data_IF_034681413215
#
_entry.id   IF_034681413215
#
_cell.length_a   1.000
_cell.length_b   1.000
_cell.length_c   1.000
_cell.angle_alpha   90.00
_cell.angle_beta   90.00
_cell.angle_gamma   90.00
#
_symmetry.space_group_name_H-M   'P 1'
#
loop_
_entity.id
_entity.type
_entity.pdbx_description
1 polymer ?
#
# COMPACT_ATOMS: atom_id res chain seq x y z
N UNK A 1 16.82 -50.87 -21.27
CA UNK A 1 16.75 -50.33 -20.50
C UNK A 1 15.60 -49.40 -19.90
N UNK A 2 15.75 -49.73 -18.41
CA UNK A 2 14.68 -48.16 -17.92
C UNK A 2 13.54 -48.61 -17.39
N UNK A 3 14.08 -49.27 -15.73
CA UNK A 3 12.96 -48.50 -14.21
C UNK A 3 11.76 -48.83 -14.41
N UNK A 4 10.72 -49.48 -13.66
CA UNK A 4 9.88 -49.78 -12.65
C UNK A 4 10.46 -48.77 -11.84
N UNK A 5 9.50 -47.50 -11.19
CA UNK A 5 9.67 -46.95 -9.57
C UNK A 5 9.24 -47.46 -8.70
N UNK A 6 9.68 -47.34 -7.61
CA UNK A 6 9.86 -48.57 -6.31
C UNK A 6 8.78 -47.87 -5.35
N UNK A 7 7.74 -48.59 -5.08
CA UNK A 7 6.61 -48.30 -4.53
C UNK A 7 7.13 -48.67 -2.99
N UNK A 8 7.53 -47.98 -1.97
CA UNK A 8 7.70 -47.95 -0.23
C UNK A 8 7.88 -46.98 0.44
N UNK A 9 7.11 -46.85 1.18
CA UNK A 9 7.03 -46.78 2.63
C UNK A 9 7.74 -45.86 2.89
N UNK A 10 7.40 -44.66 3.00
CA UNK A 10 7.47 -43.65 3.89
C UNK A 10 6.96 -43.59 5.42
N UNK A 11 7.86 -44.09 5.82
CA UNK A 11 7.38 -43.86 7.29
C UNK A 11 8.51 -43.72 8.40
N UNK A 12 9.28 -41.96 8.40
CA UNK A 12 10.17 -41.82 9.63
C UNK A 12 9.51 -40.45 10.00
N UNK A 13 8.70 -40.29 11.43
CA UNK A 13 8.57 -39.15 12.36
C UNK A 13 10.04 -38.93 12.64
N UNK A 14 9.92 -37.18 12.68
CA UNK A 14 10.99 -36.27 13.28
C UNK A 14 10.63 -35.01 13.48
N UNK A 15 10.02 -35.04 14.48
CA UNK A 15 9.92 -33.78 15.32
C UNK A 15 10.78 -32.97 15.35
N UNK A 16 11.14 -31.35 15.16
CA UNK A 16 12.14 -30.95 15.64
C UNK A 16 11.10 -29.19 15.27
N UNK A 17 10.80 -28.12 16.39
CA UNK A 17 11.52 -27.71 17.26
C UNK A 17 12.22 -26.85 16.71
N UNK A 18 11.22 -25.59 16.76
CA UNK A 18 11.44 -23.56 16.53
C UNK A 18 12.59 -23.65 16.83
N UNK A 19 13.63 -23.10 15.32
CA UNK A 19 14.44 -21.96 15.39
C UNK A 19 14.40 -21.23 15.93
N UNK A 20 14.99 -21.32 17.59
CA UNK A 20 15.42 -20.16 18.19
C UNK A 20 16.68 -19.06 17.47
N UNK A 21 16.10 -18.16 16.91
CA UNK A 21 17.13 -16.63 16.95
C UNK A 21 17.06 -15.88 18.46
N UNK A 22 18.37 -16.55 18.77
CA UNK A 22 18.87 -15.72 19.75
C UNK A 22 19.52 -14.32 19.49
N UNK A 23 19.85 -13.17 20.01
CA UNK A 23 19.02 -11.84 20.60
C UNK A 23 20.11 -11.02 19.77
N UNK A 24 19.14 -10.00 19.62
CA UNK A 24 19.89 -8.58 19.48
C UNK A 24 18.47 -7.68 20.45
N UNK A 25 19.08 -6.53 20.70
CA UNK A 25 18.33 -5.61 21.34
C UNK A 25 18.68 -4.96 20.13
N UNK A 26 18.03 -3.57 19.83
CA UNK A 26 18.38 -2.10 19.99
C UNK A 26 17.14 -1.34 21.09
N UNK A 27 17.50 -0.81 22.12
CA UNK A 27 16.71 0.27 22.66
C UNK A 27 16.70 0.96 21.39
N UNK A 28 15.88 1.88 20.95
CA UNK A 28 15.65 3.28 20.35
C UNK A 28 14.16 3.74 20.46
N UNK A 29 14.34 3.87 21.94
CA UNK A 29 13.34 5.41 22.16
C UNK A 29 13.54 6.34 21.34
N UNK A 30 13.75 6.77 20.12
CA UNK A 30 13.75 8.17 19.69
C UNK A 30 12.56 8.88 18.94
N UNK A 31 12.13 9.57 20.10
CA UNK A 31 11.47 10.64 20.14
C UNK A 31 12.14 12.11 19.16
N UNK A 32 11.51 11.47 18.24
CA UNK A 32 12.46 13.29 17.46
C UNK A 32 11.47 14.20 16.68
N UNK A 33 10.55 14.51 17.53
CA UNK A 33 9.35 15.49 16.98
C UNK A 33 10.39 16.75 16.37
N UNK A 34 10.83 16.47 14.97
CA UNK A 34 11.17 18.11 14.60
C UNK A 34 10.24 18.63 14.43
N UNK A 35 9.71 19.52 15.10
CA UNK A 35 8.82 20.78 14.59
C UNK A 35 9.68 21.35 13.70
N UNK A 36 9.93 21.50 12.39
CA UNK A 36 10.42 22.64 11.73
C UNK A 36 9.33 23.89 11.67
N UNK A 37 9.50 24.71 12.52
CA UNK A 37 8.61 26.38 11.64
C UNK A 37 9.31 26.74 10.49
N UNK A 38 8.05 25.77 9.22
CA UNK A 38 8.38 26.22 7.86
C UNK A 38 7.68 27.88 7.38
N UNK A 39 8.20 28.63 7.19
CA UNK A 39 8.34 29.73 7.00
C UNK A 39 6.88 30.03 6.20
N UNK A 40 6.47 30.97 6.32
CA UNK A 40 5.18 31.76 5.52
C UNK A 40 5.93 32.09 4.49
N UNK A 41 5.55 31.24 3.14
CA UNK A 41 6.15 31.22 1.13
C UNK A 41 4.48 31.93 1.02
N UNK A 42 4.55 32.53 -0.38
CA UNK A 42 3.23 33.12 -0.35
C UNK A 42 2.84 32.52 -2.17
N UNK A 43 1.22 32.57 -1.69
CA UNK A 43 0.25 32.28 -2.95
C UNK A 43 0.70 32.37 -3.80
N UNK A 44 0.79 31.06 -4.68
CA UNK A 44 0.06 30.81 -6.50
C UNK A 44 -1.07 30.15 -6.88
N UNK A 45 -1.74 30.67 -7.04
CA UNK A 45 -3.02 30.03 -7.50
C UNK A 45 -3.10 28.62 -8.35
N UNK A 46 -2.99 27.68 -7.69
CA UNK A 46 -3.56 26.49 -8.29
C UNK A 46 -4.17 25.51 -6.94
N UNK A 47 -5.86 25.57 -7.01
CA UNK A 47 -6.63 24.72 -6.08
C UNK A 47 -5.90 23.18 -6.16
N UNK A 48 -4.76 23.14 -5.96
CA UNK A 48 -4.37 21.90 -5.36
C UNK A 48 -4.99 22.09 -4.02
N UNK A 49 -5.63 21.06 -3.51
CA UNK A 49 -6.30 21.07 -2.03
C UNK A 49 -5.05 20.25 -1.65
N UNK A 50 -4.14 20.61 -1.24
CA UNK A 50 -2.94 19.78 -0.52
C UNK A 50 -3.63 20.17 1.23
N UNK A 51 -4.71 18.60 1.99
CA UNK A 51 -4.95 18.08 2.61
C UNK A 51 -4.23 19.00 3.71
N UNK A 52 -3.92 20.24 4.34
CA UNK A 52 -3.64 20.77 5.40
C UNK A 52 -4.09 20.76 6.63
N UNK A 53 -5.48 20.14 6.74
CA UNK A 53 -6.49 19.73 7.61
C UNK A 53 -5.36 18.62 8.59
N UNK A 54 -5.32 18.43 9.73
CA UNK A 54 -4.96 17.70 11.03
C UNK A 54 -6.26 16.32 10.31
N UNK A 55 -5.45 15.13 9.85
CA UNK A 55 -6.38 13.90 9.35
C UNK A 55 -6.28 13.39 11.39
N UNK A 56 -7.89 13.05 11.49
CA UNK A 56 -8.24 12.36 12.63
C UNK A 56 -8.94 11.09 12.72
N UNK A 57 -9.08 9.89 13.53
CA UNK A 57 -9.80 8.94 13.10
C UNK A 57 -11.49 9.27 12.86
N UNK A 58 -11.90 10.44 13.45
CA UNK A 58 -13.10 10.55 13.35
C UNK A 58 -13.78 11.54 11.71
N UNK A 59 -12.44 12.35 11.03
CA UNK A 59 -12.44 12.68 9.84
C UNK A 59 -11.71 12.21 8.61
N UNK A 60 -11.29 11.02 8.60
CA UNK A 60 -10.60 10.28 7.39
C UNK A 60 -11.20 9.61 6.56
N UNK A 61 -12.62 9.17 7.00
CA UNK A 61 -13.91 8.95 6.01
C UNK A 61 -14.26 10.10 5.19
N UNK A 62 -14.31 11.44 5.62
CA UNK A 62 -15.02 12.70 5.17
C UNK A 62 -14.16 13.06 3.85
N UNK A 63 -13.15 13.05 3.74
CA UNK A 63 -12.01 13.24 2.41
C UNK A 63 -12.76 13.07 1.67
N UNK A 64 -12.96 13.77 0.09
CA UNK A 64 -13.27 13.76 -0.71
C UNK A 64 -12.59 12.39 -1.57
N UNK A 65 -13.39 11.98 -2.99
CA UNK A 65 -12.32 11.30 -3.71
C UNK A 65 -11.52 11.86 -4.22
N UNK A 66 -10.42 11.41 -4.02
CA UNK A 66 -9.08 11.94 -5.55
C UNK A 66 -9.34 11.80 -6.45
N UNK A 67 -9.49 12.72 -7.23
CA UNK A 67 -9.39 12.88 -8.53
C UNK A 67 -8.73 11.83 -9.37
N UNK A 68 -9.75 11.48 -10.55
CA UNK A 68 -8.71 9.94 -11.27
C UNK A 68 -7.57 10.67 -12.46
N UNK A 69 -7.23 11.72 -12.63
CA UNK A 69 -5.98 11.79 -13.00
C UNK A 69 -4.72 11.81 -12.10
N UNK A 70 -4.97 11.47 -10.87
CA UNK A 70 -3.48 11.33 -10.07
C UNK A 70 -3.35 9.62 -10.07
N UNK A 71 -4.46 8.88 -10.55
CA UNK A 71 -4.05 7.57 -10.96
C UNK A 71 -3.65 7.00 -11.95
N UNK A 72 -2.74 6.38 -11.94
CA UNK A 72 -1.93 5.43 -13.42
C UNK A 72 -3.51 3.83 -13.55
N UNK A 73 -3.72 3.69 -13.85
CA UNK A 73 -4.89 2.62 -14.17
C UNK A 73 -4.79 1.89 -15.89
N UNK A 74 -4.91 0.82 -15.64
CA UNK A 74 -5.90 -0.27 -16.67
C UNK A 74 -7.26 -0.42 -16.56
N UNK A 75 -7.28 -0.34 -17.83
CA UNK A 75 -8.86 -1.64 -17.85
C UNK A 75 -9.06 -2.69 -18.20
N UNK A 76 -9.03 -3.31 -17.62
CA UNK A 76 -9.77 -4.71 -17.32
C UNK A 76 -10.65 -5.25 -17.85
N UNK A 77 -11.34 -6.48 -17.61
CA UNK A 77 -12.80 -7.04 -18.22
C UNK A 77 -13.77 -6.35 -17.37
N UNK A 78 -13.95 -5.96 -16.12
CA UNK A 78 -14.84 -5.71 -15.32
C UNK A 78 -14.82 -4.55 -14.51
N UNK A 79 -13.51 -3.76 -14.62
CA UNK A 79 -13.09 -2.27 -14.72
C UNK A 79 -12.00 -2.00 -15.03
N UNK A 80 -11.45 -0.84 -13.76
CA UNK A 80 -9.78 -0.53 -13.91
C UNK A 80 -9.42 -0.80 -12.70
N UNK A 81 -8.01 -1.60 -12.67
CA UNK A 81 -7.19 -1.94 -11.78
C UNK A 81 -6.28 -0.65 -11.90
N UNK A 82 -5.90 0.16 -10.28
CA UNK A 82 -5.16 1.20 -10.26
C UNK A 82 -3.83 0.29 -9.97
N UNK A 83 -2.79 1.12 -10.47
CA UNK A 83 -1.11 0.53 -10.40
C UNK A 83 -0.14 1.97 -9.65
N UNK A 84 -0.67 2.68 -9.57
CA UNK A 84 0.04 3.82 -9.00
C UNK A 84 -0.92 4.89 -8.75
N UNK A 85 -0.57 5.54 -7.70
CA UNK A 85 -0.81 7.90 -7.66
C UNK A 85 -0.08 8.71 -7.55
N UNK A 86 -0.04 9.36 -8.25
CA UNK A 86 0.88 10.55 -7.96
C UNK A 86 0.63 12.04 -7.24
N UNK A 87 -0.60 12.16 -6.44
CA UNK A 87 -0.96 12.79 -5.43
C UNK A 87 -0.03 13.09 -4.38
N UNK A 88 -0.11 14.21 -3.72
CA UNK A 88 0.96 14.19 -2.47
C UNK A 88 0.24 14.34 -1.53
N UNK A 89 -1.82 14.03 -1.51
CA UNK A 89 -1.90 14.12 -0.26
C UNK A 89 -1.97 13.07 0.53
N UNK A 90 -2.15 13.83 2.11
CA UNK A 90 -2.12 13.20 3.46
C UNK A 90 -2.97 11.55 3.25
N UNK A 91 -4.60 12.01 2.63
CA UNK A 91 -5.67 11.03 2.13
C UNK A 91 -5.52 10.46 0.99
N UNK A 92 -5.32 9.73 0.57
CA UNK A 92 -5.78 9.17 -0.82
C UNK A 92 -7.39 8.38 -0.21
N UNK A 93 -8.09 9.00 -0.67
CA UNK A 93 -9.59 7.98 -1.10
C UNK A 93 -9.77 7.73 -2.49
N UNK A 94 -9.74 6.40 -2.69
CA UNK A 94 -9.79 6.15 -3.98
C UNK A 94 -11.03 6.22 -4.89
N UNK A 95 -11.20 6.84 -5.70
CA UNK A 95 -12.53 6.82 -6.03
C UNK A 95 -13.48 5.61 -6.93
N UNK A 96 -14.63 4.99 -6.65
CA UNK A 96 -15.15 4.13 -7.01
C UNK A 96 -15.49 3.72 -8.27
N UNK A 97 -15.62 5.06 -9.20
CA UNK A 97 -15.45 5.02 -10.95
C UNK A 97 -14.22 5.65 -11.07
N UNK A 98 -13.93 5.33 -12.31
CA UNK A 98 -13.11 5.57 -13.06
C UNK A 98 -13.87 5.98 -14.66
N UNK A 99 -14.08 6.81 -15.28
CA UNK A 99 -14.64 7.08 -16.75
C UNK A 99 -16.10 6.11 -16.08
N UNK A 100 -16.36 6.23 -15.03
CA UNK A 100 -18.03 5.33 -15.17
C UNK A 100 -17.81 3.83 -15.04
N UNK A 101 -16.65 3.22 -14.74
CA UNK A 101 -16.84 2.10 -14.26
C UNK A 101 -16.27 1.54 -12.95
N UNK A 102 -16.70 0.41 -12.50
CA UNK A 102 -15.71 0.33 -11.07
C UNK A 102 -14.46 0.35 -10.89
N UNK A 103 -13.88 0.77 -10.11
CA UNK A 103 -12.62 0.41 -9.67
C UNK A 103 -12.74 -0.94 -9.27
N UNK A 104 -11.93 -2.06 -9.65
CA UNK A 104 -11.52 -3.13 -8.94
C UNK A 104 -10.37 -3.63 -8.39
N UNK A 105 -9.57 -3.12 -8.51
CA UNK A 105 -8.09 -3.24 -7.99
C UNK A 105 -7.62 -2.66 -7.79
N UNK A 106 -6.53 -2.47 -6.39
CA UNK A 106 -5.20 -1.71 -6.59
C UNK A 106 -4.10 -2.94 -6.61
N UNK A 107 -3.26 -2.85 -7.41
CA UNK A 107 -2.17 -3.98 -7.89
C UNK A 107 -0.87 -3.40 -8.09
N UNK A 108 0.22 -4.01 -7.90
CA UNK A 108 1.42 -3.70 -8.24
C UNK A 108 1.47 -4.39 -9.95
N UNK A 109 2.31 -3.56 -10.66
CA UNK A 109 2.72 -3.54 -12.16
C UNK A 109 3.87 -4.28 -12.09
N UNK A 110 4.02 -5.75 -12.47
CA UNK A 110 5.45 -6.84 -12.63
C UNK A 110 5.60 -7.29 -11.47
N UNK A 111 4.42 -7.91 -11.13
CA UNK A 111 4.45 -9.08 -9.78
C UNK A 111 4.05 -10.42 -11.08
N UNK A 112 5.35 -10.81 -11.50
CA UNK A 112 5.23 -12.49 -12.61
C UNK A 112 6.00 -13.54 -11.24
#
# INVERSE_FOLDING_TARGET
MNKKLLSGLCAAVLLSGLVGCGPKEPKQDTTTSTSTNETKETENNTTTTTNNSEVTEKNFKDFPETDEKYFTYEEWQEGYAIYGCSSEDKVINVPKTINGKPVIAIAQRGMA
#
